data_IF_496303734976
#
_entry.id   IF_496303734976
#
_cell.length_a   1.000
_cell.length_b   1.000
_cell.length_c   1.000
_cell.angle_alpha   90.00
_cell.angle_beta   90.00
_cell.angle_gamma   90.00
#
_symmetry.space_group_name_H-M   'P 1'
#
loop_
_entity.id
_entity.type
_entity.pdbx_description
1 polymer ?
#
# COMPACT_ATOMS: atom_id res chain seq x y z
N UNK A 1 22.50 -6.46 7.56
CA UNK A 1 21.87 -5.74 8.18
C UNK A 1 21.29 -4.80 7.20
N UNK A 2 19.80 -3.98 7.01
CA UNK A 2 19.27 -3.39 5.61
C UNK A 2 19.75 -2.34 6.40
N UNK A 3 19.60 -1.04 4.99
CA UNK A 3 19.61 0.21 5.43
C UNK A 3 18.48 0.90 6.35
N UNK A 4 18.07 0.15 6.12
CA UNK A 4 15.94 0.32 7.12
C UNK A 4 16.15 0.09 8.19
N UNK A 5 16.75 -0.25 8.79
CA UNK A 5 17.09 -0.60 10.55
C UNK A 5 17.69 0.21 11.06
N UNK A 6 19.21 0.30 10.06
CA UNK A 6 19.76 1.47 10.36
C UNK A 6 19.39 3.28 10.44
N UNK A 7 17.97 3.42 9.59
CA UNK A 7 17.41 4.73 9.65
C UNK A 7 16.70 4.49 11.02
N UNK A 8 15.69 3.42 11.83
CA UNK A 8 15.32 4.20 12.88
C UNK A 8 16.33 4.06 13.79
N UNK A 9 17.20 3.19 13.66
CA UNK A 9 18.64 3.49 14.75
C UNK A 9 19.01 5.18 14.84
N UNK A 10 19.48 5.52 13.50
CA UNK A 10 19.90 7.10 13.60
C UNK A 10 18.81 7.97 14.00
N UNK A 11 17.06 7.85 13.63
CA UNK A 11 16.23 8.24 14.01
C UNK A 11 16.51 8.45 15.34
N UNK A 12 16.10 7.61 16.23
CA UNK A 12 16.14 7.28 17.34
C UNK A 12 17.75 8.24 18.30
N UNK A 13 18.61 8.37 17.48
CA UNK A 13 19.76 9.21 18.33
C UNK A 13 19.33 10.56 17.78
N UNK A 14 18.69 10.90 16.77
CA UNK A 14 18.23 12.30 16.51
C UNK A 14 17.20 12.55 17.52
N UNK A 15 16.37 11.82 17.33
CA UNK A 15 15.43 12.60 18.82
C UNK A 15 16.05 12.76 20.27
N UNK A 16 17.62 12.01 20.54
CA UNK A 16 17.83 12.18 21.16
C UNK A 16 19.18 13.61 21.24
N UNK A 17 19.05 14.37 20.44
CA UNK A 17 20.10 15.05 20.28
C UNK A 17 21.43 14.49 19.97
N UNK A 18 21.55 13.31 19.33
CA UNK A 18 23.07 12.59 18.97
C UNK A 18 23.04 13.05 17.22
N UNK A 19 24.23 14.04 16.96
CA UNK A 19 24.44 14.45 15.46
C UNK A 19 24.76 13.08 14.95
N UNK A 20 23.64 12.60 14.02
CA UNK A 20 23.61 11.50 13.20
C UNK A 20 24.44 11.90 11.71
N UNK A 21 24.64 12.91 10.89
CA UNK A 21 24.81 13.81 10.15
C UNK A 21 24.05 13.80 8.97
N UNK A 22 24.52 12.87 7.54
CA UNK A 22 23.43 12.20 6.34
C UNK A 22 22.63 11.02 6.75
N UNK A 23 22.76 10.73 8.08
CA UNK A 23 22.57 9.47 8.36
C UNK A 23 20.83 8.32 8.39
N UNK A 24 20.69 8.99 6.90
CA UNK A 24 19.21 8.55 6.58
C UNK A 24 20.16 7.52 4.79
N UNK A 25 18.79 6.21 4.69
CA UNK A 25 19.51 5.78 3.70
C UNK A 25 18.48 5.62 2.66
N UNK A 26 18.48 5.57 1.47
CA UNK A 26 17.42 4.94 0.71
C UNK A 26 16.30 6.03 0.02
N UNK A 27 15.14 5.99 -0.11
CA UNK A 27 14.28 6.88 -1.03
C UNK A 27 13.37 7.09 0.75
N UNK A 28 12.73 8.46 0.52
CA UNK A 28 11.90 9.22 1.90
C UNK A 28 10.68 7.71 2.04
N UNK A 29 10.42 7.41 1.67
CA UNK A 29 9.54 5.89 1.99
C UNK A 29 10.03 5.09 2.34
N UNK A 30 11.21 4.89 2.59
CA UNK A 30 11.91 3.38 3.18
C UNK A 30 11.45 3.04 4.33
N UNK A 31 10.69 3.74 5.10
CA UNK A 31 10.23 2.64 6.54
C UNK A 31 9.22 2.13 6.43
N UNK A 32 8.60 2.04 5.23
CA UNK A 32 7.37 1.52 4.56
C UNK A 32 8.11 -0.24 4.53
N UNK A 33 9.50 -0.67 4.04
CA UNK A 33 9.91 -1.50 3.82
C UNK A 33 10.04 -2.87 4.94
N UNK A 34 10.26 -1.64 6.08
CA UNK A 34 10.23 -2.76 7.45
C UNK A 34 8.73 -3.31 7.50
N UNK A 35 8.26 -2.17 7.51
CA UNK A 35 6.60 -2.23 7.58
C UNK A 35 5.90 -3.61 7.08
N UNK A 36 6.14 -3.61 5.63
CA UNK A 36 5.78 -4.77 4.78
C UNK A 36 6.34 -6.26 5.05
N UNK A 37 7.75 -5.81 5.51
CA UNK A 37 8.44 -6.91 6.13
C UNK A 37 7.92 -7.48 7.22
N UNK A 38 7.43 -6.52 8.46
CA UNK A 38 6.85 -7.23 9.76
C UNK A 38 5.76 -7.48 8.91
N UNK A 39 4.92 -7.22 8.63
CA UNK A 39 3.52 -7.80 7.99
C UNK A 39 3.64 -8.85 7.58
N UNK A 40 4.53 -9.66 6.67
CA UNK A 40 4.79 -10.94 5.78
C UNK A 40 5.56 -11.25 6.89
N UNK A 41 6.12 -11.43 8.01
CA UNK A 41 6.45 -11.98 9.16
C UNK A 41 5.54 -12.63 9.85
N UNK A 42 4.77 -11.52 10.44
CA UNK A 42 3.19 -11.70 11.42
C UNK A 42 2.20 -12.98 10.59
N UNK A 43 2.09 -12.78 9.13
CA UNK A 43 0.86 -13.47 8.24
C UNK A 43 2.04 -15.52 8.98
N UNK A 44 3.24 -15.22 8.09
CA UNK A 44 3.45 -16.63 8.43
C UNK A 44 4.44 -17.22 9.85
N UNK A 45 4.33 -16.56 11.05
CA UNK A 45 4.43 -16.73 12.05
C UNK A 45 2.54 -17.23 12.78
N UNK A 46 1.65 -16.11 12.56
CA UNK A 46 0.76 -16.89 12.51
C UNK A 46 0.00 -18.56 11.98
N UNK A 47 0.90 -19.35 11.07
CA UNK A 47 0.90 -20.40 10.27
C UNK A 47 1.94 -21.36 10.57
N UNK A 48 3.33 -20.55 10.70
CA UNK A 48 4.46 -21.84 11.42
C UNK A 48 5.11 -20.66 12.23
N UNK A 49 4.48 -21.26 13.57
CA UNK A 49 5.81 -20.68 14.85
C UNK A 49 7.02 -20.60 14.42
N UNK A 50 7.49 -19.63 14.61
CA UNK A 50 8.97 -19.55 14.33
C UNK A 50 9.61 -18.40 15.73
N UNK A 51 10.39 -18.90 16.59
CA UNK A 51 10.93 -18.38 17.93
C UNK A 51 11.93 -17.41 17.16
N UNK A 52 13.29 -17.87 16.30
CA UNK A 52 14.28 -16.67 15.69
C UNK A 52 13.65 -15.60 14.53
N UNK A 53 12.38 -16.14 14.08
CA UNK A 53 11.91 -15.15 13.50
C UNK A 53 11.28 -14.06 14.42
N UNK A 54 10.24 -14.21 15.26
CA UNK A 54 9.72 -13.96 16.48
C UNK A 54 10.37 -12.84 17.20
N UNK A 55 11.87 -13.69 17.37
CA UNK A 55 12.77 -12.46 18.56
C UNK A 55 13.63 -11.52 17.06
N UNK A 56 13.61 -11.76 15.73
CA UNK A 56 14.42 -10.88 14.91
C UNK A 56 12.79 -9.95 14.70
N UNK A 57 11.99 -10.08 15.00
CA UNK A 57 10.88 -9.18 14.66
C UNK A 57 10.40 -8.04 16.15
N UNK A 58 10.59 -8.80 16.73
CA UNK A 58 10.36 -8.38 18.42
C UNK A 58 11.87 -6.89 18.23
N UNK A 59 12.93 -7.57 17.68
CA UNK A 59 14.30 -6.23 18.00
C UNK A 59 14.01 -5.65 16.96
N UNK A 60 13.07 -5.30 15.62
CA UNK A 60 12.74 -4.27 15.04
C UNK A 60 11.72 -3.49 15.63
N UNK A 61 10.87 -4.11 15.82
CA UNK A 61 9.66 -3.30 16.69
C UNK A 61 10.72 -2.24 17.74
N UNK A 62 11.25 -3.12 18.82
CA UNK A 62 11.94 -1.97 19.77
C UNK A 62 12.82 -0.71 19.09
N UNK A 63 13.66 -1.04 17.76
CA UNK A 63 14.24 -0.01 17.15
C UNK A 63 13.12 1.17 16.69
N UNK A 64 12.17 0.73 16.10
CA UNK A 64 11.01 1.42 15.46
C UNK A 64 10.11 2.33 17.00
N UNK A 65 9.88 1.35 18.16
CA UNK A 65 9.61 2.22 19.57
C UNK A 65 10.41 3.41 19.23
N UNK A 66 12.03 3.38 19.68
CA UNK A 66 12.81 4.07 20.15
C UNK A 66 12.72 5.40 19.02
N UNK A 67 12.27 5.32 17.68
CA UNK A 67 12.25 6.16 17.03
C UNK A 67 11.08 7.11 16.81
N UNK A 68 10.21 6.33 17.63
CA UNK A 68 8.92 7.34 17.63
C UNK A 68 9.34 8.63 18.84
N UNK A 69 8.79 9.72 18.17
CA UNK A 69 8.96 11.08 18.89
C UNK A 69 8.29 10.79 20.00
N UNK A 70 8.16 11.87 20.86
CA UNK A 70 7.20 12.30 22.25
C UNK A 70 5.54 12.38 21.59
N UNK A 71 5.17 12.58 20.81
CA UNK A 71 3.67 13.75 20.42
C UNK A 71 3.00 12.51 19.27
N UNK A 72 4.23 11.53 19.40
CA UNK A 72 3.67 10.09 18.65
C UNK A 72 4.07 9.77 17.38
N UNK A 73 4.35 10.95 16.34
CA UNK A 73 5.42 11.34 15.01
C UNK A 73 6.08 10.05 14.61
N UNK A 74 6.24 9.47 13.48
CA UNK A 74 7.05 8.50 13.30
C UNK A 74 7.64 8.27 11.66
N UNK A 75 8.61 9.18 11.53
CA UNK A 75 9.00 9.02 10.08
C UNK A 75 10.37 9.08 10.32
N UNK A 76 11.71 8.20 9.80
CA UNK A 76 12.74 8.06 9.89
C UNK A 76 13.52 9.22 9.21
N UNK A 77 12.70 9.55 7.55
CA UNK A 77 13.59 10.50 6.87
C UNK A 77 13.03 11.96 7.84
N UNK A 78 12.15 12.66 7.97
CA UNK A 78 11.89 14.23 8.41
C UNK A 78 12.60 14.03 9.80
N UNK A 79 12.48 12.84 10.63
CA UNK A 79 12.87 13.02 11.87
C UNK A 79 14.88 13.13 11.82
N UNK A 80 15.25 12.33 10.55
CA UNK A 80 16.85 12.48 10.75
C UNK A 80 17.31 13.63 9.62
N UNK A 81 16.67 14.28 8.82
CA UNK A 81 16.84 15.18 7.82
C UNK A 81 16.31 16.52 8.10
N UNK A 82 15.28 16.72 8.11
CA UNK A 82 15.00 18.10 8.77
C UNK A 82 13.13 17.92 9.30
N UNK A 83 13.43 18.54 10.74
CA UNK A 83 11.92 17.91 11.72
C UNK A 83 11.00 19.19 11.57
N UNK A 84 11.38 19.99 11.03
CA UNK A 84 10.76 21.24 10.61
C UNK A 84 9.66 21.26 9.28
N UNK A 85 10.35 20.18 8.36
CA UNK A 85 9.58 20.13 7.34
C UNK A 85 8.08 19.23 7.60
N UNK A 86 8.13 18.70 8.48
CA UNK A 86 6.86 17.42 8.91
C UNK A 86 5.79 17.97 8.21
N UNK A 87 4.85 17.33 7.40
CA UNK A 87 3.57 17.23 7.32
C UNK A 87 3.32 18.80 6.22
N UNK A 88 4.36 19.29 5.33
CA UNK A 88 4.82 20.45 4.73
C UNK A 88 4.66 20.03 3.22
N UNK A 89 5.17 18.89 2.87
CA UNK A 89 5.24 17.69 1.52
C UNK A 89 3.96 17.16 1.31
N UNK A 90 3.06 16.89 1.08
CA UNK A 90 2.14 15.61 1.74
C UNK A 90 2.26 14.70 0.17
N UNK A 91 2.50 15.66 -0.78
CA UNK A 91 2.66 15.53 -2.67
C UNK A 91 3.30 14.46 -2.61
N UNK A 92 4.88 14.36 -2.22
CA UNK A 92 5.94 13.78 -2.37
C UNK A 92 6.28 12.54 -1.16
N UNK A 93 6.34 13.67 0.76
CA UNK A 93 6.76 13.17 1.50
C UNK A 93 6.65 12.04 2.31
N UNK A 94 5.72 11.13 1.85
CA UNK A 94 4.99 10.05 2.28
C UNK A 94 4.98 9.34 3.28
N UNK A 95 4.50 10.37 4.68
CA UNK A 95 4.83 10.32 5.91
C UNK A 95 3.43 9.53 5.94
N UNK A 96 2.22 9.59 5.77
CA UNK A 96 1.04 9.28 6.18
C UNK A 96 1.18 7.41 4.87
N UNK A 97 1.49 7.62 4.14
CA UNK A 97 1.69 5.64 3.29
C UNK A 97 3.01 5.01 4.27
N UNK A 98 3.74 5.22 4.77
CA UNK A 98 5.19 4.86 5.92
C UNK A 98 3.49 4.73 7.09
N UNK A 99 3.53 6.02 7.64
CA UNK A 99 2.37 5.63 8.68
C UNK A 99 1.47 4.02 8.58
N UNK A 100 0.38 4.51 7.21
CA UNK A 100 -0.35 3.30 6.65
C UNK A 100 0.33 1.80 6.69
N UNK A 101 1.35 1.67 6.03
CA UNK A 101 2.00 0.20 6.22
C UNK A 101 2.37 -0.07 7.49
N UNK A 102 3.22 0.41 8.53
CA UNK A 102 3.46 0.52 9.87
C UNK A 102 1.82 0.41 10.29
N UNK A 103 0.83 1.05 10.29
CA UNK A 103 -0.43 0.49 10.90
C UNK A 103 -0.92 -1.00 10.83
N UNK A 104 -0.62 -1.20 9.29
CA UNK A 104 -0.68 -2.61 8.93
C UNK A 104 -0.49 -3.80 9.63
N UNK A 105 1.49 -3.40 9.72
CA UNK A 105 1.94 -4.73 10.03
C UNK A 105 1.95 -4.79 11.73
N UNK A 106 1.31 -3.21 12.46
CA UNK A 106 1.05 -3.52 13.64
C UNK A 106 -0.04 -4.40 13.73
N UNK A 107 -1.01 -4.39 13.20
CA UNK A 107 -2.67 -4.90 13.59
C UNK A 107 -2.03 -6.10 13.14
N UNK A 108 -1.63 -7.36 11.93
CA UNK A 108 -0.84 -8.27 11.36
C UNK A 108 -0.37 -9.29 12.59
N UNK A 109 1.01 -8.34 13.07
CA UNK A 109 1.84 -8.65 14.18
C UNK A 109 0.93 -9.07 15.59
N UNK A 110 -0.07 -7.97 16.03
CA UNK A 110 -0.98 -7.96 17.09
C UNK A 110 -1.80 -9.25 16.76
N UNK A 111 -2.79 -9.40 16.03
CA UNK A 111 -3.60 -10.46 15.28
C UNK A 111 -2.63 -11.95 15.71
N UNK A 112 -1.55 -11.73 14.82
CA UNK A 112 -0.97 -13.64 15.26
C UNK A 112 -0.21 -13.33 15.95
N UNK A 113 -0.12 -12.74 16.73
CA UNK A 113 1.09 -13.08 18.35
C UNK A 113 0.69 -12.94 19.81
N UNK A 114 -0.54 -11.62 19.45
CA UNK A 114 -1.26 -11.08 20.91
C UNK A 114 -0.03 -10.53 21.70
N UNK A 115 0.88 -9.67 20.89
CA UNK A 115 2.20 -8.78 20.97
C UNK A 115 1.44 -7.22 20.66
N UNK A 116 1.39 -6.21 21.80
CA UNK A 116 0.98 -5.23 21.83
C UNK A 116 1.71 -3.81 20.85
N UNK A 117 3.29 -3.94 21.16
CA UNK A 117 4.07 -3.25 21.47
C UNK A 117 4.19 -2.29 20.15
N UNK A 118 4.21 -2.92 19.07
CA UNK A 118 3.97 -2.18 17.81
C UNK A 118 2.47 -1.35 17.16
N UNK A 119 1.76 -2.16 18.23
CA UNK A 119 -0.36 -1.60 18.26
C UNK A 119 -0.06 -0.37 18.93
N UNK A 120 0.22 -0.62 20.25
CA UNK A 120 0.44 0.77 21.25
C UNK A 120 1.11 1.85 20.47
N UNK A 121 2.53 1.91 19.77
CA UNK A 121 3.20 2.32 18.85
C UNK A 121 2.35 3.18 17.59
N UNK A 122 1.49 2.59 17.01
CA UNK A 122 0.48 2.72 16.00
C UNK A 122 -0.68 3.37 16.56
N UNK A 123 -0.95 3.00 17.18
CA UNK A 123 -2.28 3.89 18.29
C UNK A 123 -1.84 5.39 18.25
N UNK A 124 -0.78 5.19 19.24
CA UNK A 124 -0.36 6.60 19.26
C UNK A 124 0.19 7.79 18.24
N UNK A 125 0.95 6.86 16.86
CA UNK A 125 1.09 7.91 15.88
C UNK A 125 -0.38 8.14 14.99
N UNK A 126 -1.52 7.14 15.45
CA UNK A 126 -2.42 7.37 14.85
C UNK A 126 -3.32 8.99 15.49
N UNK A 127 -2.97 8.81 16.43
CA UNK A 127 -3.79 9.88 17.36
C UNK A 127 -3.08 11.07 16.77
N UNK A 128 -1.91 10.93 16.88
CA UNK A 128 -1.19 12.29 16.61
C UNK A 128 -1.58 12.90 15.10
N UNK A 129 -1.54 11.51 14.30
CA UNK A 129 -2.16 12.31 12.75
C UNK A 129 -3.54 12.78 12.82
N UNK A 130 -4.74 11.98 13.68
CA UNK A 130 -5.82 12.57 14.14
C UNK A 130 -5.95 14.04 14.84
N UNK A 131 -5.35 14.24 15.76
CA UNK A 131 -4.91 15.58 15.87
C UNK A 131 -4.58 16.88 15.12
N UNK A 132 -3.63 16.43 14.41
CA UNK A 132 -3.21 17.32 13.12
C UNK A 132 -4.20 17.41 12.16
N UNK A 133 -5.19 16.62 11.81
CA UNK A 133 -5.92 16.85 10.35
C UNK A 133 -7.22 16.64 11.02
N UNK A 134 -7.52 16.50 12.10
CA UNK A 134 -9.29 16.34 12.80
C UNK A 134 -9.29 17.80 13.21
N UNK A 135 -8.43 17.21 14.45
CA UNK A 135 -8.69 18.32 15.81
C UNK A 135 -8.16 20.06 15.64
N UNK A 136 -6.50 19.77 14.95
CA UNK A 136 -6.44 21.22 14.49
C UNK A 136 -6.55 22.02 13.43
N UNK A 137 -7.56 21.31 11.96
CA UNK A 137 -8.14 21.63 11.43
C UNK A 137 -6.83 22.01 9.94
N UNK A 138 -5.83 21.12 10.11
CA UNK A 138 -4.80 21.14 8.95
C UNK A 138 -5.53 20.41 7.75
N UNK A 139 -5.23 21.37 6.31
CA UNK A 139 -6.06 20.90 5.20
C UNK A 139 -4.75 19.86 4.45
N UNK A 140 -5.21 18.24 4.31
CA UNK A 140 -4.16 17.55 3.31
C UNK A 140 -5.13 16.21 3.18
N UNK A 141 -4.51 15.57 1.91
CA UNK A 141 -4.73 14.40 2.28
C UNK A 141 -3.25 13.39 1.49
N UNK A 142 -2.91 12.23 1.53
CA UNK A 142 -1.98 11.99 1.27
C UNK A 142 -1.52 11.66 0.00
N UNK A 143 -0.45 11.83 -0.59
CA UNK A 143 0.07 11.71 -2.06
C UNK A 143 0.16 10.46 -2.54
N UNK A 144 0.32 9.79 -1.79
CA UNK A 144 0.28 8.51 -2.19
C UNK A 144 -0.92 7.80 -1.00
N UNK A 145 -2.21 7.14 -1.37
CA UNK A 145 -2.50 6.33 -0.67
C UNK A 145 -2.38 5.57 -0.23
N UNK A 146 -2.49 5.14 0.84
CA UNK A 146 -2.44 3.85 2.09
C UNK A 146 -3.20 3.84 3.02
N UNK A 147 -2.96 4.80 4.15
CA UNK A 147 -3.57 5.44 5.72
C UNK A 147 -4.83 5.06 5.34
N UNK A 148 -5.12 5.16 4.34
CA UNK A 148 -6.71 5.08 4.28
C UNK A 148 -7.25 3.26 4.16
N UNK A 149 -6.81 2.55 4.11
CA UNK A 149 -6.69 0.97 3.59
C UNK A 149 -6.39 0.69 5.51
N UNK A 150 -5.28 1.47 5.74
CA UNK A 150 -4.65 0.82 7.18
C UNK A 150 -5.34 1.15 7.97
N UNK A 151 -6.19 2.43 8.42
CA UNK A 151 -7.39 3.08 9.10
C UNK A 151 -8.14 2.23 9.39
N UNK A 152 -9.14 1.88 8.48
CA UNK A 152 -10.19 0.83 8.02
C UNK A 152 -9.19 -0.55 9.18
N UNK A 153 -8.05 -0.93 9.04
CA UNK A 153 -7.33 -2.10 9.77
C UNK A 153 -7.47 -2.08 10.55
N UNK A 154 -6.94 -1.05 11.38
CA UNK A 154 -6.82 -0.40 12.65
C UNK A 154 -8.17 -0.30 13.50
N UNK A 155 -9.12 -0.01 12.50
CA UNK A 155 -10.84 -0.01 13.27
C UNK A 155 -10.90 -1.34 13.33
N UNK A 156 -11.03 -2.11 12.67
CA UNK A 156 -11.53 -3.70 12.44
C UNK A 156 -10.61 -4.27 13.79
N UNK A 157 -9.30 -3.63 14.05
CA UNK A 157 -8.45 -4.82 15.30
C UNK A 157 -8.54 -4.15 16.57
N UNK A 158 -9.34 -3.02 16.61
CA UNK A 158 -8.67 -2.08 17.76
C UNK A 158 -10.32 -1.96 18.05
N UNK A 159 -11.10 -1.47 17.47
CA UNK A 159 -12.38 -0.75 17.42
C UNK A 159 -13.11 0.49 17.73
N UNK A 160 -11.93 1.21 17.83
CA UNK A 160 -11.28 2.76 17.61
C UNK A 160 -12.16 3.64 16.92
N UNK A 161 -13.21 3.92 17.14
CA UNK A 161 -14.03 5.04 15.70
C UNK A 161 -13.05 5.87 15.27
N UNK A 162 -12.18 6.53 15.91
CA UNK A 162 -10.84 7.87 15.69
C UNK A 162 -10.63 7.53 14.61
N UNK A 163 -10.90 5.57 14.09
CA UNK A 163 -9.77 5.66 12.65
C UNK A 163 -10.38 5.54 11.74
N UNK A 164 -11.69 4.96 11.93
CA UNK A 164 -12.73 5.00 11.43
C UNK A 164 -12.75 6.19 10.17
N UNK A 165 -13.24 7.47 11.35
CA UNK A 165 -13.58 8.85 11.24
C UNK A 165 -12.27 9.63 10.30
N UNK A 166 -11.05 9.09 10.74
CA UNK A 166 -9.87 9.70 10.05
C UNK A 166 -9.69 9.19 8.43
N UNK A 167 -10.31 7.71 8.06
CA UNK A 167 -10.02 7.36 7.10
C UNK A 167 -10.76 7.37 5.83
N UNK A 168 -12.40 8.26 7.02
CA UNK A 168 -13.16 8.77 5.84
C UNK A 168 -13.18 10.00 5.65
N UNK A 169 -12.33 10.71 6.20
CA UNK A 169 -12.08 11.88 6.42
C UNK A 169 -11.05 12.28 5.29
N UNK A 170 -10.17 11.58 4.94
CA UNK A 170 -8.85 11.51 3.69
C UNK A 170 -9.56 11.22 3.11
N UNK A 171 -10.91 10.05 3.04
CA UNK A 171 -11.52 9.77 1.25
C UNK A 171 -12.36 10.74 1.21
N UNK A 172 -12.89 11.65 1.92
CA UNK A 172 -13.93 12.32 1.54
C UNK A 172 -13.21 14.23 1.11
N UNK A 173 -12.51 14.18 1.75
CA UNK A 173 -11.31 15.36 1.56
C UNK A 173 -10.31 15.24 0.10
N UNK A 174 -10.20 13.95 -0.11
CA UNK A 174 -9.58 13.57 -1.67
C UNK A 174 -10.89 14.36 -2.79
N UNK A 175 -9.64 14.89 -3.26
CA UNK A 175 -10.75 15.90 -4.90
C UNK A 175 -11.49 16.82 -4.51
N UNK A 176 -12.26 17.29 -3.15
CA UNK A 176 -12.93 18.44 -2.88
C UNK A 176 -11.87 19.92 -3.22
N UNK A 177 -11.10 19.81 -3.18
CA UNK A 177 -9.88 20.63 -3.63
C UNK A 177 -9.08 20.21 -4.54
N UNK A 178 -9.24 20.17 -6.05
CA UNK A 178 -8.21 19.84 -6.62
C UNK A 178 -6.81 20.51 -7.16
N UNK A 179 -6.73 21.77 -6.32
CA UNK A 179 -5.68 22.49 -6.33
C UNK A 179 -4.94 22.10 -4.94
N UNK A 180 -5.39 21.47 -4.33
CA UNK A 180 -4.49 21.50 -2.96
C UNK A 180 -3.06 21.47 -2.99
N UNK A 181 -2.59 20.76 -3.99
CA UNK A 181 -1.33 20.23 -3.82
C UNK A 181 0.34 21.40 -4.83
N UNK A 182 -1.04 22.13 -5.43
CA UNK A 182 -0.48 23.21 -5.68
C UNK A 182 -0.23 24.48 -4.96
N UNK A 183 -1.21 24.58 -3.86
CA UNK A 183 -1.38 25.13 -3.01
C UNK A 183 -0.35 24.87 -1.82
N UNK A 184 -0.06 23.72 -1.93
CA UNK A 184 1.05 23.58 -1.12
C UNK A 184 2.12 23.22 -1.69
N UNK A 185 2.17 23.10 -2.57
CA UNK A 185 3.59 23.61 -3.00
C UNK A 185 4.06 25.14 -3.36
N UNK A 186 3.06 26.01 -3.62
CA UNK A 186 3.60 27.31 -3.50
C UNK A 186 3.60 27.85 -2.17
N UNK A 187 3.72 27.14 -0.57
CA UNK A 187 4.14 27.33 0.60
C UNK A 187 5.75 27.13 1.09
N UNK A 188 6.36 26.39 -0.45
CA UNK A 188 7.47 25.58 0.00
C UNK A 188 8.37 25.77 -1.10
N UNK A 189 9.86 26.04 -0.82
CA UNK A 189 11.13 26.24 -1.93
C UNK A 189 11.96 25.12 -2.13
N UNK A 190 11.63 23.89 -1.70
CA UNK A 190 11.97 22.83 -1.67
C UNK A 190 11.03 21.13 -1.69
N UNK A 191 11.49 20.25 -2.66
CA UNK A 191 11.07 19.29 -2.91
C UNK A 191 11.97 18.03 -2.88
N UNK A 192 11.01 16.83 -2.93
CA UNK A 192 11.96 15.28 -2.46
C UNK A 192 12.32 14.73 -4.06
N UNK A 193 11.35 14.98 -5.22
CA UNK A 193 11.81 14.52 -6.33
C UNK A 193 11.41 15.59 -7.39
N UNK A 194 10.25 16.52 -7.60
CA UNK A 194 10.10 17.68 -8.32
C UNK A 194 9.05 17.20 -9.28
N UNK A 195 8.27 16.48 -8.09
CA UNK A 195 6.89 15.92 -8.74
C UNK A 195 5.75 17.56 -9.31
N UNK A 196 5.17 16.97 -10.42
CA UNK A 196 4.32 18.43 -10.92
C UNK A 196 2.93 17.94 -10.12
N UNK A 197 3.18 19.55 -9.01
CA UNK A 197 1.44 19.13 -8.28
C UNK A 197 0.22 19.84 -9.47
N UNK A 198 0.31 20.02 -10.46
CA UNK A 198 -1.00 20.45 -11.17
C UNK A 198 -0.97 19.16 -11.76
N UNK A 199 -0.36 17.87 -11.82
CA UNK A 199 -1.17 16.45 -12.21
C UNK A 199 -2.40 16.15 -11.30
N UNK A 200 -3.17 16.25 -11.55
CA UNK A 200 -4.42 16.05 -10.83
C UNK A 200 -5.13 14.46 -10.69
N UNK A 201 -4.19 14.22 -12.06
CA UNK A 201 -5.25 12.80 -12.49
C UNK A 201 -3.94 11.14 -11.97
N UNK A 202 -2.63 11.73 -11.61
CA UNK A 202 -1.75 11.49 -11.20
C UNK A 202 -1.77 10.86 -9.44
N UNK A 203 -2.49 11.64 -9.10
CA UNK A 203 -2.81 11.63 -7.56
C UNK A 203 -4.76 11.16 -7.31
N UNK A 204 -4.96 10.97 -8.27
CA UNK A 204 -6.73 10.92 -8.21
C UNK A 204 -7.52 11.91 -7.21
N UNK A 205 -6.76 13.42 -7.62
CA UNK A 205 -7.45 14.11 -6.70
C UNK A 205 -8.30 15.40 -7.40
N UNK A 206 -8.54 15.33 -8.87
CA UNK A 206 -9.41 16.04 -9.98
C UNK A 206 -10.78 15.73 -10.11
N UNK A 207 -11.24 14.79 -8.85
CA UNK A 207 -12.86 14.95 -8.76
C UNK A 207 -12.67 14.69 -7.29
N UNK A 208 -13.48 14.82 -6.46
CA UNK A 208 -13.91 14.10 -5.36
C UNK A 208 -14.48 12.70 -5.84
N UNK A 209 -14.15 11.41 -4.71
CA UNK A 209 -13.98 9.80 -5.08
C UNK A 209 -15.28 9.74 -5.55
N UNK A 210 -16.64 10.65 -5.06
CA UNK A 210 -17.87 9.75 -5.38
C UNK A 210 -18.04 10.49 -6.84
N UNK A 211 -17.44 11.04 -7.26
CA UNK A 211 -17.55 11.80 -8.83
C UNK A 211 -16.88 10.83 -9.73
N UNK A 212 -15.67 10.22 -9.30
CA UNK A 212 -15.10 9.78 -10.63
C UNK A 212 -15.33 8.72 -11.18
N UNK A 213 -14.87 8.18 -12.23
CA UNK A 213 -15.19 7.33 -12.97
C UNK A 213 -14.46 6.84 -14.05
N UNK A 214 -13.54 6.82 -13.92
CA UNK A 214 -11.75 6.49 -14.58
C UNK A 214 -10.74 5.99 -13.90
N UNK A 215 -10.34 5.11 -13.95
CA UNK A 215 -8.67 4.81 -13.33
C UNK A 215 -7.53 5.50 -14.05
N UNK A 216 -7.22 6.66 -13.43
CA UNK A 216 -6.14 7.21 -14.04
C UNK A 216 -4.91 7.17 -13.03
N UNK A 217 -4.04 7.76 -13.74
CA UNK A 217 -2.65 8.09 -12.99
C UNK A 217 -2.11 7.35 -12.13
N UNK A 218 -1.00 7.05 -11.38
CA UNK A 218 -0.26 5.76 -10.79
C UNK A 218 -1.08 4.67 -10.39
N UNK A 219 -0.66 3.84 -10.97
CA UNK A 219 -1.91 2.49 -10.45
C UNK A 219 -1.82 2.18 -9.15
N UNK A 220 -0.88 2.15 -8.63
CA UNK A 220 -0.86 1.53 -7.35
C UNK A 220 -1.21 2.11 -6.14
N UNK A 221 -1.42 3.78 -6.63
CA UNK A 221 -2.41 5.24 -5.75
C UNK A 221 -3.24 4.44 -5.93
N UNK A 222 -4.43 5.00 -6.89
CA UNK A 222 -5.09 4.44 -7.56
C UNK A 222 -5.99 3.52 -6.82
N UNK A 223 -5.36 1.97 -6.60
CA UNK A 223 -6.10 0.92 -6.39
C UNK A 223 -5.99 0.67 -5.09
N UNK A 224 -5.21 1.45 -4.10
CA UNK A 224 -5.10 1.29 -2.82
C UNK A 224 -6.23 2.45 -2.40
N UNK A 225 -6.13 3.55 -2.98
CA UNK A 225 -7.40 4.57 -2.49
C UNK A 225 -8.84 3.58 -2.60
N UNK A 226 -9.07 3.00 -4.18
CA UNK A 226 -10.59 2.19 -4.22
C UNK A 226 -10.48 1.24 -3.17
N UNK A 227 -9.48 0.35 -2.89
CA UNK A 227 -9.18 -0.04 -1.34
C UNK A 227 -9.88 0.09 -0.46
N UNK A 228 -9.36 1.75 0.32
CA UNK A 228 -10.07 2.47 1.33
C UNK A 228 -11.48 2.57 1.00
N UNK A 229 -11.68 2.97 -0.26
CA UNK A 229 -13.25 3.61 -0.63
C UNK A 229 -14.31 2.14 -0.36
N UNK A 230 -13.48 0.84 -1.08
CA UNK A 230 -14.59 0.29 -1.06
C UNK A 230 -15.01 -0.56 0.86
N UNK A 231 -13.79 -0.46 1.32
CA UNK A 231 -13.63 -1.16 2.87
C UNK A 231 -14.97 0.05 3.27
N UNK A 232 -14.80 1.31 3.21
CA UNK A 232 -15.39 2.14 4.13
C UNK A 232 -16.75 2.43 3.98
N UNK A 233 -17.35 1.90 2.36
CA UNK A 233 -18.73 1.93 1.69
C UNK A 233 -19.62 0.71 2.45
N UNK A 234 -18.38 -0.68 2.37
CA UNK A 234 -18.86 -1.37 3.42
C UNK A 234 -19.83 -1.57 4.59
N UNK A 235 -18.45 -0.83 5.27
CA UNK A 235 -18.42 -0.42 6.88
C UNK A 235 -20.20 0.62 7.04
N UNK A 236 -19.77 1.66 6.31
CA UNK A 236 -20.59 2.89 6.36
C UNK A 236 -22.08 2.70 5.57
N UNK A 237 -22.14 1.44 4.85
CA UNK A 237 -23.43 1.42 3.31
C UNK A 237 -23.76 2.42 2.72
N UNK A 238 -22.39 3.66 2.30
CA UNK A 238 -22.17 4.11 1.48
C UNK A 238 -22.51 3.96 0.14
N UNK A 239 -23.83 3.81 -0.62
CA UNK A 239 -23.90 3.77 -1.73
C UNK A 239 -23.44 4.35 -3.05
N UNK A 240 -23.22 5.17 -2.99
CA UNK A 240 -22.71 5.95 -3.75
C UNK A 240 -21.35 6.14 -3.83
N UNK A 241 -20.30 5.84 -2.69
CA UNK A 241 -19.11 5.68 -2.49
C UNK A 241 -19.21 4.00 -3.27
N UNK A 242 -19.35 2.97 -2.78
CA UNK A 242 -19.99 2.09 -4.01
C UNK A 242 -19.67 2.37 -5.37
N UNK A 243 -21.06 2.73 -5.62
CA UNK A 243 -21.05 2.47 -7.02
C UNK A 243 -19.89 3.63 -7.85
N UNK A 244 -19.41 4.64 -7.43
CA UNK A 244 -17.71 5.25 -7.44
C UNK A 244 -16.92 3.22 -7.59
N UNK A 245 -16.90 3.23 -6.43
CA UNK A 245 -16.16 1.32 -7.01
C UNK A 245 -16.23 0.80 -8.07
N UNK A 246 -17.61 0.71 -8.26
CA UNK A 246 -17.97 -0.13 -9.31
C UNK A 246 -17.67 0.49 -10.84
N UNK A 247 -17.72 1.80 -10.99
CA UNK A 247 -17.32 2.46 -12.15
C UNK A 247 -15.90 2.70 -12.63
N UNK A 248 -15.08 2.34 -11.86
CA UNK A 248 -13.80 2.32 -11.21
C UNK A 248 -13.26 0.91 -11.72
N UNK A 249 -13.64 0.04 -10.96
CA UNK A 249 -13.30 -0.94 -11.42
C UNK A 249 -13.65 -1.91 -12.73
N UNK A 250 -14.97 -1.24 -13.35
CA UNK A 250 -15.24 -1.40 -15.02
C UNK A 250 -14.02 -1.01 -15.57
N UNK A 251 -13.44 0.49 -15.30
CA UNK A 251 -12.64 1.48 -16.28
C UNK A 251 -11.50 0.45 -16.14
N UNK A 252 -10.85 -0.22 -14.69
CA UNK A 252 -9.74 -1.37 -14.61
C UNK A 252 -9.74 -1.92 -15.62
N UNK A 253 -10.89 -3.59 -15.40
CA UNK A 253 -10.67 -4.48 -15.63
C UNK A 253 -11.52 -4.97 -17.12
N UNK A 254 -12.51 -3.86 -17.94
CA UNK A 254 -12.95 -3.96 -19.23
C UNK A 254 -11.79 -3.10 -20.07
N UNK A 255 -10.94 -1.85 -19.81
CA UNK A 255 -10.82 -1.05 -20.56
C UNK A 255 -9.21 -1.03 -20.37
N UNK A 256 -8.70 -1.48 -19.42
CA UNK A 256 -6.96 -1.03 -18.80
C UNK A 256 -6.35 -2.34 -18.08
N UNK A 257 -6.98 -3.43 -17.87
CA UNK A 257 -6.16 -4.31 -17.65
C UNK A 257 -5.76 -5.53 -18.70
N UNK A 258 -4.23 -6.20 -18.71
CA UNK A 258 -3.85 -6.71 -19.22
C UNK A 258 -4.58 -8.50 -19.10
N UNK A 259 -4.46 -9.09 -19.64
CA UNK A 259 -5.07 -10.82 -19.86
C UNK A 259 -4.28 -11.30 -18.54
N UNK A 260 -3.22 -10.84 -18.32
CA UNK A 260 -2.03 -11.20 -17.04
C UNK A 260 -2.80 -10.56 -15.68
N UNK A 261 -3.78 -9.73 -15.53
CA UNK A 261 -3.79 -8.97 -14.26
C UNK A 261 -3.11 -8.25 -14.26
N UNK A 262 -2.56 -7.22 -15.30
CA UNK A 262 -1.39 -6.47 -14.62
C UNK A 262 -2.10 -5.14 -15.65
N UNK A 263 -1.66 -4.17 -14.71
CA UNK A 263 -2.40 -2.67 -14.70
C UNK A 263 -1.12 -2.27 -14.65
N UNK A 264 -2.10 -0.58 -15.17
CA UNK A 264 -0.91 0.15 -15.79
C UNK A 264 0.13 0.14 -16.75
N UNK A 265 -0.20 0.48 -18.17
CA UNK A 265 0.64 0.33 -18.89
C UNK A 265 1.76 1.28 -19.58
N UNK A 266 2.04 2.29 -18.91
CA UNK A 266 3.20 3.12 -19.36
C UNK A 266 4.09 3.40 -17.94
N UNK A 267 5.28 3.38 -18.32
CA UNK A 267 6.53 3.44 -17.72
C UNK A 267 6.76 5.50 -17.19
N UNK A 268 5.92 6.26 -17.98
CA UNK A 268 5.41 7.08 -17.34
C UNK A 268 4.83 7.73 -16.19
N UNK A 269 5.41 7.67 -15.15
CA UNK A 269 4.38 7.82 -14.04
C UNK A 269 3.77 6.21 -13.22
N UNK A 270 4.31 5.18 -13.69
CA UNK A 270 4.03 3.94 -13.05
C UNK A 270 2.69 3.90 -13.47
N UNK A 271 1.80 4.27 -14.72
CA UNK A 271 0.46 4.86 -14.45
C UNK A 271 -0.75 3.99 -15.44
N UNK A 272 -1.65 4.48 -15.76
CA UNK A 272 -2.87 3.80 -16.73
C UNK A 272 -2.67 4.81 -17.84
N UNK A 273 -2.59 4.45 -18.96
CA UNK A 273 -3.05 5.52 -20.13
C UNK A 273 -4.25 5.31 -20.03
N UNK A 274 -4.67 5.33 -21.80
CA UNK A 274 -6.01 5.79 -21.88
C UNK A 274 -6.68 4.37 -22.63
N UNK A 275 -8.09 4.78 -22.44
CA UNK A 275 -8.75 3.08 -22.80
C UNK A 275 -8.24 2.33 -24.04
N UNK A 276 -7.98 1.01 -23.53
CA UNK A 276 -7.26 -0.13 -25.09
C UNK A 276 -5.72 0.05 -24.73
N UNK A 277 -5.11 1.33 -24.15
CA UNK A 277 -3.99 1.41 -25.27
C UNK A 277 -3.22 0.30 -23.58
N UNK A 278 -2.85 -0.55 -24.27
CA UNK A 278 -2.30 -2.00 -23.52
C UNK A 278 -1.13 -2.67 -24.71
N UNK A 279 0.00 -1.96 -25.17
CA UNK A 279 1.07 -2.63 -25.49
C UNK A 279 1.92 -3.46 -24.67
N UNK A 280 2.26 -5.18 -25.52
CA UNK A 280 2.93 -5.91 -24.89
C UNK A 280 4.22 -5.54 -24.07
N UNK A 281 4.88 -5.41 -25.02
CA UNK A 281 6.29 -5.28 -25.18
C UNK A 281 6.99 -3.63 -24.63
N UNK A 282 6.11 -3.05 -23.79
CA UNK A 282 6.40 -1.35 -23.43
C UNK A 282 5.55 -1.26 -22.15
N UNK A 283 4.61 -2.35 -21.71
CA UNK A 283 3.69 -2.50 -20.45
C UNK A 283 4.58 -2.43 -19.18
N UNK A 284 4.13 -1.38 -17.99
CA UNK A 284 4.95 -1.64 -16.91
C UNK A 284 4.18 -2.75 -16.06
N UNK A 285 2.78 -2.56 -16.06
CA UNK A 285 2.48 -3.57 -15.23
C UNK A 285 3.05 -4.08 -13.90
N UNK A 286 3.55 -3.04 -13.02
CA UNK A 286 4.01 -3.39 -11.29
C UNK A 286 3.32 -4.45 -10.86
N UNK A 287 4.09 -4.93 -10.22
CA UNK A 287 4.01 -6.34 -9.14
C UNK A 287 2.53 -5.63 -8.40
N UNK A 288 3.47 -4.27 -7.75
CA UNK A 288 2.50 -4.03 -6.54
C UNK A 288 1.09 -3.82 -7.09
N UNK A 289 1.31 -3.10 -8.31
CA UNK A 289 -0.11 -2.13 -8.70
C UNK A 289 -1.06 -3.69 -9.02
N UNK A 290 -0.38 -4.90 -9.83
CA UNK A 290 -1.71 -6.12 -9.22
C UNK A 290 -1.81 -6.61 -8.15
N UNK A 291 -1.14 -6.55 -7.28
CA UNK A 291 -1.25 -6.34 -5.55
C UNK A 291 -2.74 -6.03 -5.03
N UNK A 292 -2.35 -4.58 -5.39
CA UNK A 292 -3.44 -3.64 -5.20
C UNK A 292 -4.84 -3.94 -5.35
N UNK A 293 -5.04 -4.34 -6.76
CA UNK A 293 -6.04 -5.04 -7.55
C UNK A 293 -6.63 -6.14 -6.98
N UNK A 294 -5.71 -7.25 -6.19
CA UNK A 294 -6.55 -8.14 -5.48
C UNK A 294 -6.85 -7.43 -4.14
N UNK A 295 -6.61 -6.36 -3.16
CA UNK A 295 -6.12 -5.96 -2.23
C UNK A 295 -8.24 -5.28 -2.50
N UNK A 296 -8.35 -4.50 -3.86
CA UNK A 296 -9.37 -3.90 -4.03
C UNK A 296 -10.33 -4.77 -4.62
N UNK A 297 -10.46 -5.70 -5.45
CA UNK A 297 -11.27 -7.09 -5.49
C UNK A 297 -11.99 -7.88 -4.07
N UNK A 298 -10.80 -8.05 -3.27
CA UNK A 298 -11.05 -8.07 -1.83
C UNK A 298 -11.92 -7.50 -1.32
N UNK A 299 -11.99 -6.08 -1.19
CA UNK A 299 -12.47 -5.10 -1.06
C UNK A 299 -14.21 -5.16 -1.27
N UNK A 300 -14.10 -5.31 -2.95
CA UNK A 300 -15.29 -5.54 -3.36
C UNK A 300 -16.10 -6.63 -2.95
N UNK A 301 -15.57 -7.92 -2.71
CA UNK A 301 -16.44 -8.89 -2.28
C UNK A 301 -17.08 -8.76 -1.05
N UNK A 302 -16.56 -7.81 -0.49
CA UNK A 302 -17.54 -7.20 0.63
C UNK A 302 -18.32 -6.46 0.87
N UNK A 303 -18.71 -5.84 0.05
CA UNK A 303 -19.84 -5.32 -0.57
C UNK A 303 -20.68 -6.27 -1.43
N UNK A 304 -20.64 -7.09 -1.93
CA UNK A 304 -21.26 -8.00 -3.18
C UNK A 304 -20.74 -9.04 -3.00
N UNK A 305 -21.10 -10.13 -3.40
CA UNK A 305 -20.49 -11.41 -3.44
C UNK A 305 -20.96 -11.74 -5.00
N UNK A 306 -19.59 -10.63 -6.13
CA UNK A 306 -19.85 -11.34 -7.49
C UNK A 306 -18.44 -11.93 -7.63
N UNK A 307 -18.59 -13.34 -8.26
CA UNK A 307 -17.66 -14.15 -8.58
C UNK A 307 -16.57 -13.05 -9.80
N UNK A 308 -16.47 -12.37 -10.70
CA UNK A 308 -15.93 -11.95 -11.28
C UNK A 308 -14.56 -11.04 -10.81
N UNK A 309 -15.13 -10.78 -8.91
CA UNK A 309 -13.58 -9.86 -8.26
C UNK A 309 -12.36 -11.47 -7.97
N UNK A 310 -13.45 -12.42 -7.81
CA UNK A 310 -12.39 -13.71 -7.37
C UNK A 310 -11.78 -13.88 -8.40
N UNK A 311 -12.20 -14.18 -9.91
CA UNK A 311 -11.75 -14.22 -10.72
C UNK A 311 -10.82 -13.17 -11.68
N UNK A 312 -10.93 -11.97 -10.78
CA UNK A 312 -9.76 -11.12 -11.30
C UNK A 312 -8.45 -11.45 -10.19
N UNK A 313 -8.48 -11.52 -9.12
CA UNK A 313 -7.62 -11.67 -7.97
C UNK A 313 -7.23 -12.84 -8.67
N UNK A 314 -7.80 -14.30 -9.28
CA UNK A 314 -7.03 -15.43 -9.61
C UNK A 314 -6.37 -15.13 -10.72
N UNK A 315 -6.37 -14.22 -11.42
CA UNK A 315 -6.03 -14.04 -12.92
C UNK A 315 -4.65 -13.21 -12.37
N UNK A 316 -4.44 -12.10 -11.46
CA UNK A 316 -3.93 -11.45 -11.12
C UNK A 316 -2.08 -12.08 -10.34
N UNK A 317 -3.35 -12.79 -9.39
CA UNK A 317 -2.20 -13.61 -8.53
C UNK A 317 -1.34 -14.88 -9.08
N UNK A 318 -1.68 -15.45 -10.09
CA UNK A 318 -1.30 -16.54 -10.80
C UNK A 318 -0.20 -15.58 -11.79
N UNK A 319 -0.98 -14.81 -12.78
CA UNK A 319 -0.29 -14.16 -14.12
C UNK A 319 0.97 -13.26 -13.23
N UNK A 320 0.55 -11.97 -12.74
CA UNK A 320 1.24 -11.05 -12.53
C UNK A 320 2.21 -11.67 -11.17
N UNK A 321 1.67 -11.35 -9.81
CA UNK A 321 1.86 -11.63 -8.72
C UNK A 321 3.45 -13.03 -8.96
N UNK A 322 2.65 -13.79 -8.95
CA UNK A 322 3.61 -15.35 -9.09
C UNK A 322 4.32 -15.68 -10.05
N UNK A 323 4.00 -15.22 -11.23
CA UNK A 323 5.13 -14.75 -12.72
C UNK A 323 5.60 -14.01 -12.27
N UNK A 324 5.72 -12.63 -11.35
CA UNK A 324 6.74 -11.90 -11.23
C UNK A 324 8.09 -12.14 -10.65
N UNK A 325 7.56 -13.77 -9.90
CA UNK A 325 8.71 -14.17 -8.91
C UNK A 325 9.33 -15.74 -9.78
N UNK A 326 10.95 -15.71 -9.57
CA UNK A 326 11.56 -16.96 -9.51
C UNK A 326 10.98 -18.31 -8.63
N UNK A 327 10.93 -19.21 -9.32
CA UNK A 327 10.09 -20.60 -8.31
C UNK A 327 11.01 -20.51 -6.71
N UNK A 328 12.07 -20.41 -7.15
CA UNK A 328 13.02 -20.00 -5.63
C UNK A 328 13.06 -18.76 -4.47
N UNK A 329 11.93 -18.18 -4.90
CA UNK A 329 12.15 -17.26 -4.05
C UNK A 329 13.15 -15.69 -4.39
N UNK A 330 13.99 -15.99 -4.72
CA UNK A 330 15.04 -15.19 -4.94
C UNK A 330 15.41 -14.05 -6.09
N UNK A 331 15.04 -13.90 -6.83
CA UNK A 331 14.83 -13.48 -8.08
C UNK A 331 13.22 -13.01 -8.31
N UNK A 332 12.75 -11.55 -8.80
CA UNK A 332 11.81 -11.04 -8.90
C UNK A 332 11.61 -10.38 -10.37
N UNK A 333 10.40 -10.07 -10.56
CA UNK A 333 10.41 -8.57 -11.81
C UNK A 333 9.45 -7.78 -11.13
N UNK A 334 9.72 -6.31 -11.23
CA UNK A 334 9.08 -4.99 -10.61
C UNK A 334 8.04 -4.80 -11.77
N UNK A 335 8.82 -5.07 -13.12
CA UNK A 335 7.33 -4.67 -14.29
C UNK A 335 7.56 -6.01 -15.14
N UNK A 336 6.08 -6.14 -15.02
CA UNK A 336 5.94 -7.21 -15.92
C UNK A 336 5.44 -7.66 -17.20
N UNK A 337 5.91 -6.96 -18.33
CA UNK A 337 5.97 -7.01 -19.72
C UNK A 337 5.19 -8.44 -20.15
N UNK A 338 4.39 -8.04 -21.27
CA UNK A 338 3.63 -9.27 -21.78
C UNK A 338 4.86 -10.04 -22.75
N UNK A 339 5.68 -9.27 -23.71
CA UNK A 339 6.48 -9.30 -24.87
C UNK A 339 7.53 -9.03 -24.08
N UNK A 340 8.92 -10.27 -24.53
CA UNK A 340 10.59 -9.68 -24.51
C UNK A 340 11.23 -9.73 -25.53
N UNK A 341 11.46 -8.59 -26.29
CA UNK A 341 11.92 -8.61 -27.33
C UNK A 341 13.75 -8.56 -27.54
N UNK A 342 14.13 -9.65 -28.08
CA UNK A 342 15.42 -9.47 -28.22
C UNK A 342 16.52 -8.48 -28.43
N UNK A 343 17.59 -8.51 -27.92
CA UNK A 343 18.09 -7.17 -28.08
C UNK A 343 18.04 -5.93 -27.88
N UNK A 344 16.48 -5.77 -27.84
CA UNK A 344 16.33 -4.80 -27.45
C UNK A 344 15.42 -4.32 -25.66
N UNK A 345 14.42 -5.36 -25.23
CA UNK A 345 14.26 -5.30 -24.01
C UNK A 345 15.89 -5.11 -22.73
N UNK A 346 15.35 -3.92 -21.77
CA UNK A 346 16.35 -4.32 -21.42
C UNK A 346 17.88 -3.00 -21.50
N UNK A 347 17.57 -2.44 -22.84
CA UNK A 347 18.84 -1.74 -23.44
C UNK A 347 18.21 -0.86 -24.10
N UNK A 348 17.66 -0.29 -24.87
CA UNK A 348 16.53 0.45 -25.94
C UNK A 348 16.15 2.01 -24.58
N UNK A 349 15.85 2.83 -24.72
CA UNK A 349 15.74 3.98 -23.52
C UNK A 349 14.41 3.38 -23.28
N UNK A 350 13.25 2.99 -24.63
CA UNK A 350 11.42 2.75 -24.46
C UNK A 350 12.05 1.66 -23.65
N UNK A 351 12.62 0.98 -24.16
CA UNK A 351 12.29 -0.59 -23.19
C UNK A 351 13.72 -0.67 -22.03
N UNK A 352 13.89 -0.03 -21.52
CA UNK A 352 15.17 0.04 -20.21
C UNK A 352 14.66 -0.46 -19.15
N UNK A 353 13.01 -0.42 -19.00
CA UNK A 353 12.11 -1.01 -17.70
C UNK A 353 11.94 -2.57 -17.50
N UNK A 354 11.84 -3.25 -19.38
CA UNK A 354 11.38 -4.57 -19.96
C UNK A 354 12.34 -5.57 -19.28
N UNK A 355 13.30 -5.81 -18.07
CA UNK A 355 14.28 -7.00 -18.21
C UNK A 355 13.70 -7.93 -18.53
N UNK A 356 14.69 -8.75 -19.65
CA UNK A 356 14.62 -10.00 -20.08
C UNK A 356 14.49 -10.86 -18.98
N UNK A 357 15.12 -10.74 -17.73
CA UNK A 357 15.45 -11.71 -16.67
C UNK A 357 15.47 -11.23 -15.28
N UNK A 358 14.79 -11.89 -14.69
CA UNK A 358 14.40 -11.17 -13.02
C UNK A 358 15.58 -10.96 -12.67
N UNK A 359 15.65 -9.76 -12.30
CA UNK A 359 16.89 -9.15 -11.23
C UNK A 359 16.74 -9.93 -9.41
N UNK A 360 17.61 -9.78 -8.93
CA UNK A 360 17.81 -10.23 -7.33
C UNK A 360 17.36 -9.17 -6.57
N UNK A 361 17.72 -7.56 -7.20
CA UNK A 361 17.30 -6.43 -6.29
C UNK A 361 16.88 -5.57 -7.66
N UNK A 362 16.07 -4.09 -7.07
CA UNK A 362 16.11 -3.00 -7.70
C UNK A 362 16.38 -2.06 -6.41
N UNK A 363 16.62 -0.94 -7.03
CA UNK A 363 17.23 0.81 -6.51
C UNK A 363 15.88 0.88 -5.61
N UNK A 364 14.93 0.80 -6.04
CA UNK A 364 13.34 0.82 -5.13
C UNK A 364 12.93 -0.44 -5.21
N UNK A 365 12.80 -1.13 -3.91
CA UNK A 365 12.47 -2.70 -3.46
C UNK A 365 11.25 -2.72 -2.93
N UNK A 366 9.97 -1.68 -3.66
CA UNK A 366 8.60 -2.34 -2.36
C UNK A 366 7.95 -3.36 -3.24
N UNK A 367 8.04 -3.76 -4.24
CA UNK A 367 7.53 -5.08 -4.85
C UNK A 367 7.97 -5.93 -4.02
N UNK A 368 9.21 -6.32 -3.70
CA UNK A 368 9.26 -7.74 -2.83
C UNK A 368 8.50 -8.10 -1.96
N UNK A 369 8.73 -7.00 -0.65
CA UNK A 369 8.37 -7.48 1.17
C UNK A 369 6.37 -7.32 0.16
N UNK A 370 6.21 -6.74 -0.89
CA UNK A 370 4.63 -6.38 -1.25
C UNK A 370 3.62 -7.87 -1.33
N UNK A 371 4.79 -8.62 -2.27
CA UNK A 371 4.35 -9.94 -2.69
C UNK A 371 4.66 -10.70 -1.78
N UNK A 372 5.87 -10.57 -0.57
CA UNK A 372 5.81 -11.54 0.47
C UNK A 372 4.88 -11.29 1.38
N UNK A 373 4.04 -10.14 1.89
CA UNK A 373 2.85 -9.94 2.50
C UNK A 373 1.74 -10.55 1.97
N UNK A 374 1.40 -10.43 0.73
CA UNK A 374 0.95 -10.91 -0.21
C UNK A 374 0.50 -12.73 0.28
N UNK A 375 1.55 -12.95 -0.49
CA UNK A 375 1.58 -14.54 -0.48
C UNK A 375 1.34 -15.48 0.98
N UNK A 376 1.78 -14.83 2.02
CA UNK A 376 1.75 -15.23 3.47
C UNK A 376 0.51 -15.09 4.33
N UNK A 377 -0.11 -13.63 3.46
CA UNK A 377 -1.45 -13.89 3.92
C UNK A 377 -2.49 -14.57 3.12
N UNK A 378 -2.32 -15.83 1.62
CA UNK A 378 -3.00 -15.75 1.00
C UNK A 378 -4.92 -16.52 1.52
N UNK A 379 -4.22 -16.92 2.03
CA UNK A 379 -5.63 -17.41 3.28
C UNK A 379 -6.97 -16.56 3.12
N UNK A 380 -6.52 -15.22 3.22
CA UNK A 380 -7.53 -13.90 3.52
C UNK A 380 -8.08 -13.87 2.21
N UNK A 381 -7.79 -13.86 1.41
CA UNK A 381 -8.58 -13.74 -0.13
C UNK A 381 -8.35 -15.01 -0.72
N UNK A 382 -8.25 -15.94 -0.08
CA UNK A 382 -9.02 -17.23 -0.91
C UNK A 382 -9.91 -17.63 -0.41
N UNK A 383 -10.37 -17.40 1.10
CA UNK A 383 -11.73 -17.56 1.61
C UNK A 383 -12.52 -16.83 2.01
N UNK A 384 -13.59 -17.02 2.33
CA UNK A 384 -14.54 -15.98 3.12
C UNK A 384 -16.10 -16.30 3.65
N UNK A 385 -16.07 -16.15 4.91
CA UNK A 385 -17.37 -16.37 5.61
C UNK A 385 -18.89 -14.65 5.80
N UNK A 386 -20.08 -15.78 5.81
CA UNK A 386 -20.51 -14.53 6.59
C UNK A 386 -21.72 -15.49 7.55
N UNK A 387 -22.71 -15.41 8.42
CA UNK A 387 -23.59 -15.85 8.85
C UNK A 387 -23.68 -17.21 8.59
N UNK A 388 -24.01 -17.46 7.76
CA UNK A 388 -24.79 -18.88 7.23
C UNK A 388 -23.68 -19.76 6.39
N UNK A 389 -22.96 -18.75 5.48
CA UNK A 389 -21.70 -19.55 4.68
C UNK A 389 -20.64 -19.49 4.38
N UNK A 390 -19.56 -20.35 4.24
CA UNK A 390 -18.08 -20.24 3.66
C UNK A 390 -18.16 -20.39 2.11
N UNK A 391 -17.39 -19.19 1.64
CA UNK A 391 -16.81 -18.98 0.36
C UNK A 391 -15.62 -19.35 -0.15
N UNK A 392 -15.39 -20.05 -0.91
CA UNK A 392 -13.88 -20.69 -1.45
C UNK A 392 -14.41 -19.60 -2.74
N UNK A 393 -13.04 -18.28 -2.57
CA UNK A 393 -12.76 -17.41 -3.80
C UNK A 393 -11.48 -18.24 -4.99
N UNK A 394 -10.74 -18.36 -4.23
CA UNK A 394 -9.59 -19.53 -5.02
C UNK A 394 -9.41 -20.39 -4.45
N UNK A 395 -9.15 -21.27 -5.28
CA UNK A 395 -8.75 -22.90 -5.49
C UNK A 395 -7.39 -23.33 -4.75
N UNK A 396 -6.52 -23.43 -3.80
CA UNK A 396 -5.49 -23.93 -3.73
C UNK A 396 -5.60 -24.93 -2.29
N UNK A 397 -4.61 -25.95 -2.08
CA UNK A 397 -4.18 -27.11 -1.31
C UNK A 397 -4.57 -25.59 0.02
N UNK A 398 -5.29 -26.65 0.94
CA UNK A 398 -5.22 -26.14 2.69
C UNK A 398 -6.15 -26.82 2.92
N UNK A 399 -6.17 -26.46 4.46
CA UNK A 399 -6.98 -26.93 5.20
C UNK A 399 -7.97 -25.57 5.90
N UNK A 400 -8.90 -25.63 5.85
CA UNK A 400 -10.08 -24.26 6.34
C UNK A 400 -10.62 -24.74 7.45
N UNK A 401 -10.34 -24.13 8.89
CA UNK A 401 -11.23 -24.42 10.01
C UNK A 401 -12.55 -23.44 9.87
N UNK A 402 -13.53 -23.72 9.46
CA UNK A 402 -15.13 -23.33 9.66
C UNK A 402 -15.23 -23.71 10.43
N UNK A 403 -15.62 -22.37 11.60
CA UNK A 403 -16.51 -22.49 12.78
C UNK A 403 -17.45 -23.70 12.66
N UNK A 404 -18.25 -23.88 14.13
CA UNK A 404 -19.31 -25.17 13.82
C UNK A 404 -20.06 -25.20 12.89
N UNK A 405 -19.82 -26.19 11.92
CA UNK A 405 -20.75 -26.21 10.90
C UNK A 405 -21.67 -27.30 11.08
N UNK A 406 -22.86 -27.19 11.71
CA UNK A 406 -23.96 -28.17 11.88
C UNK A 406 -23.73 -28.61 10.35
N UNK A 407 -24.04 -30.13 10.14
CA UNK A 407 -24.14 -30.87 9.24
C UNK A 407 -25.03 -31.27 9.55
#
# INVERSE_FOLDING_TARGET
KSHVVKNFENAAKALHGEDVGDGFYGMVFQDSDAAKWIEAAAYSLALYPDEQLSATVDELIDKIAAAQDEDGYLDTYFTIKDREKRWQNLLEGHELYCSGHMMEAACAYYEATGKKKLLDVMEKNAEHIYKHFITEHNEGVPGHPEIELALMKMYRTTGNKKWLLLAEHFINKRGEDPHFYEKEAAKRDWSVWGNNPTSHDYQQSGKPVRAQSDATGHAVRAVYLYTGMAQLSAKCGDNALYDACKRLWESITRRRMYVTGGIGSTVIGEAFSVDYDLPPDTAYAETCASIGLMFFANAMLKNELIGEYADVMETAFYNTVLGGMQLDGKRFFYVNPLEVVPGISGVSPTHRHDLPVRPKWYACACCPPNAARLITSFGCYAYGENSDMGFCHLYADGEVKIGRAHV
#
